data_IF_610254106470
#
_entry.id   IF_610254106470
#
_cell.length_a   1.000
_cell.length_b   1.000
_cell.length_c   1.000
_cell.angle_alpha   90.00
_cell.angle_beta   90.00
_cell.angle_gamma   90.00
#
_symmetry.space_group_name_H-M   'P 1'
#
loop_
_entity.id
_entity.type
_entity.pdbx_description
1 polymer ?
#
# COMPACT_ATOMS: atom_id res chain seq x y z
N UNK A 1 21.56 3.22 -10.04
CA UNK A 1 19.97 1.96 -10.30
C UNK A 1 20.42 1.01 -9.76
N UNK A 2 20.03 0.72 -8.50
CA UNK A 2 19.89 -0.71 -8.10
C UNK A 2 18.49 -1.68 -8.59
N UNK A 3 18.56 -2.85 -8.69
CA UNK A 3 17.38 -3.47 -8.67
C UNK A 3 17.05 -4.14 -7.45
N UNK A 4 15.64 -3.56 -6.60
CA UNK A 4 15.42 -4.24 -5.68
C UNK A 4 13.84 -4.84 -5.95
N UNK A 5 13.38 -5.90 -4.59
CA UNK A 5 12.31 -6.12 -4.65
C UNK A 5 11.74 -5.73 -3.19
N UNK A 6 10.51 -6.07 -2.89
CA UNK A 6 9.53 -5.67 -1.53
C UNK A 6 10.19 -4.30 -1.25
N UNK A 7 10.36 -2.68 -2.37
CA UNK A 7 10.65 -1.32 -2.07
C UNK A 7 9.23 -0.56 -1.28
N UNK A 8 9.73 0.08 -0.33
CA UNK A 8 8.47 0.82 -0.03
C UNK A 8 8.20 1.90 -0.80
N UNK A 9 7.37 2.37 -1.44
CA UNK A 9 6.87 3.46 -2.65
C UNK A 9 6.02 4.37 -1.70
N UNK A 10 6.53 5.69 -1.81
CA UNK A 10 5.46 6.89 -1.52
C UNK A 10 5.97 7.96 -2.15
N UNK A 11 5.10 8.76 -1.84
CA UNK A 11 5.95 10.35 -2.59
C UNK A 11 4.79 11.66 -2.48
N UNK A 12 5.37 12.42 -2.45
CA UNK A 12 4.22 14.26 -2.66
C UNK A 12 4.25 14.37 -4.46
N UNK A 13 3.67 15.46 -4.42
CA UNK A 13 3.84 16.12 -5.62
C UNK A 13 5.19 16.73 -6.59
N UNK A 14 5.78 16.44 -5.96
CA UNK A 14 7.40 17.01 -6.42
C UNK A 14 8.47 16.53 -6.58
N UNK A 15 8.44 15.06 -5.66
CA UNK A 15 9.41 14.06 -5.37
C UNK A 15 8.68 11.93 -5.40
N UNK A 16 8.91 11.60 -6.11
CA UNK A 16 8.80 9.89 -5.58
C UNK A 16 10.15 9.37 -4.77
N UNK A 17 9.71 8.84 -3.56
CA UNK A 17 10.68 7.99 -2.97
C UNK A 17 10.55 7.20 -2.91
N UNK A 18 11.70 5.63 -2.58
CA UNK A 18 11.77 4.35 -2.69
C UNK A 18 13.00 3.82 -1.32
N UNK A 19 12.10 3.42 -0.99
CA UNK A 19 13.00 2.88 0.22
C UNK A 19 13.33 1.34 1.11
N UNK A 20 14.44 1.10 1.06
CA UNK A 20 14.59 -0.25 1.61
C UNK A 20 14.83 -1.14 0.15
N UNK A 21 14.37 -2.55 0.33
CA UNK A 21 14.29 -3.48 -0.63
C UNK A 21 15.38 -5.03 -0.21
N UNK A 22 15.31 -5.77 -1.30
CA UNK A 22 16.23 -6.76 -1.13
C UNK A 22 17.13 -6.91 -2.72
N UNK A 23 18.07 -6.24 -2.72
CA UNK A 23 18.58 -6.49 -4.03
C UNK A 23 19.25 -7.59 -3.85
N UNK A 24 19.63 -8.59 -3.29
CA UNK A 24 20.15 -9.92 -3.43
C UNK A 24 21.65 -9.59 -3.46
N UNK A 25 22.71 -10.21 -2.77
CA UNK A 25 22.78 -11.02 -1.67
C UNK A 25 22.47 -10.74 -0.44
N UNK A 26 22.07 -9.26 -0.04
CA UNK A 26 21.47 -8.97 1.01
C UNK A 26 20.63 -7.57 0.87
N UNK A 27 19.97 -7.47 1.99
CA UNK A 27 19.13 -6.35 2.09
C UNK A 27 19.88 -4.78 1.98
N UNK A 28 18.70 -3.61 1.71
CA UNK A 28 19.39 -2.18 1.33
C UNK A 28 18.70 -1.80 2.47
N UNK A 29 19.13 -0.75 3.39
CA UNK A 29 18.73 0.57 3.88
C UNK A 29 18.38 2.02 3.09
N UNK A 30 18.77 1.87 1.62
CA UNK A 30 18.86 2.74 1.32
C UNK A 30 17.27 3.46 0.56
N UNK A 31 17.39 5.06 0.57
CA UNK A 31 16.22 5.66 0.59
C UNK A 31 16.79 6.35 -1.07
N UNK A 32 16.13 6.11 -2.20
CA UNK A 32 16.49 6.66 -3.26
C UNK A 32 15.21 7.62 -3.68
N UNK A 33 15.38 8.78 -4.48
CA UNK A 33 14.24 9.40 -4.92
C UNK A 33 14.33 9.83 -6.11
N UNK A 34 13.41 10.63 -6.84
CA UNK A 34 13.49 11.48 -8.42
C UNK A 34 12.72 11.97 -8.15
N UNK A 35 13.02 13.03 -8.86
CA UNK A 35 12.18 14.39 -8.96
C UNK A 35 11.47 14.54 -10.14
N UNK A 36 10.18 14.59 -10.19
CA UNK A 36 8.77 14.39 -10.98
C UNK A 36 8.74 15.13 -11.88
N UNK A 37 8.92 16.37 -11.97
CA UNK A 37 9.17 17.06 -12.77
C UNK A 37 10.36 17.49 -13.76
N UNK A 38 11.76 16.59 -13.69
CA UNK A 38 12.80 16.21 -14.56
C UNK A 38 12.81 14.73 -14.72
N UNK A 39 13.61 14.48 -16.24
CA UNK A 39 14.14 13.29 -16.17
C UNK A 39 15.66 13.45 -15.74
N UNK A 40 15.92 11.79 -15.24
CA UNK A 40 17.07 11.58 -14.27
C UNK A 40 17.19 10.08 -13.91
N UNK A 41 18.10 10.22 -13.19
CA UNK A 41 18.66 8.73 -12.56
C UNK A 41 18.11 9.12 -11.01
N UNK A 42 17.76 7.95 -10.07
CA UNK A 42 17.59 8.33 -9.13
C UNK A 42 18.67 9.06 -8.02
N UNK A 43 18.61 9.53 -7.10
CA UNK A 43 19.30 9.76 -5.84
C UNK A 43 19.41 9.48 -4.74
N UNK A 44 20.21 9.28 -4.10
CA UNK A 44 20.33 9.04 -2.55
C UNK A 44 20.02 9.95 -2.18
N UNK A 45 19.03 9.77 -0.80
CA UNK A 45 18.11 10.56 -0.12
C UNK A 45 19.05 10.01 1.20
N UNK A 46 19.43 9.18 1.82
CA UNK A 46 19.30 8.77 3.08
C UNK A 46 18.86 7.30 3.02
N UNK A 47 19.51 6.84 4.42
CA UNK A 47 18.88 5.47 4.90
C UNK A 47 17.58 5.35 6.15
N UNK A 48 17.20 4.08 5.66
CA UNK A 48 16.17 3.50 6.47
C UNK A 48 16.86 3.27 8.15
N UNK A 49 16.49 3.06 8.97
CA UNK A 49 16.60 2.65 10.41
C UNK A 49 17.33 1.26 10.62
N UNK A 50 17.21 0.43 9.47
CA UNK A 50 17.60 -0.70 9.47
C UNK A 50 17.40 -1.60 8.01
N UNK A 51 18.77 -2.17 8.04
CA UNK A 51 18.60 -2.82 6.29
C UNK A 51 17.55 -3.96 5.80
N UNK A 52 16.49 -4.06 5.06
CA UNK A 52 15.53 -4.45 5.13
C UNK A 52 14.24 -4.32 3.95
N UNK A 53 13.81 -5.48 4.06
CA UNK A 53 12.14 -4.97 2.93
C UNK A 53 11.25 -4.08 3.66
N UNK A 54 10.64 -2.99 3.13
CA UNK A 54 9.86 -2.36 3.01
C UNK A 54 8.63 -2.52 2.42
N UNK A 55 7.73 -3.10 3.54
CA UNK A 55 6.61 -3.81 3.11
C UNK A 55 5.41 -2.90 2.48
N UNK A 56 5.26 -1.23 2.44
CA UNK A 56 4.21 -0.36 2.51
C UNK A 56 4.92 1.24 2.56
N UNK A 57 4.53 2.04 1.67
CA UNK A 57 4.49 3.21 2.19
C UNK A 57 3.04 3.70 2.49
N UNK A 58 3.47 5.07 2.95
CA UNK A 58 2.32 6.05 2.91
C UNK A 58 2.59 7.30 2.80
N UNK A 59 2.38 8.24 2.47
CA UNK A 59 2.57 10.00 2.67
C UNK A 59 1.45 11.13 2.53
N UNK A 60 1.93 12.10 3.20
CA UNK A 60 1.73 13.12 3.00
C UNK A 60 2.09 14.53 1.88
N UNK A 61 1.97 15.29 1.71
CA UNK A 61 2.39 15.76 0.58
C UNK A 61 3.87 16.64 0.91
N UNK A 62 4.19 16.07 2.90
CA UNK A 62 5.97 16.51 3.17
C UNK A 62 6.28 15.50 3.65
N UNK A 63 5.48 14.34 4.24
CA UNK A 63 6.22 13.47 5.01
C UNK A 63 5.86 11.84 4.02
N UNK A 64 6.93 11.15 3.94
CA UNK A 64 6.67 9.70 3.16
C UNK A 64 7.20 9.08 4.74
N UNK A 65 5.93 8.13 4.77
CA UNK A 65 6.19 6.67 5.78
C UNK A 65 6.85 5.79 5.44
N UNK A 66 7.47 4.60 5.99
CA UNK A 66 8.05 3.54 5.49
C UNK A 66 7.26 2.42 6.85
N UNK A 67 6.57 1.79 6.70
CA UNK A 67 6.08 0.88 7.13
C UNK A 67 6.73 -0.64 7.19
N UNK A 68 6.67 -1.29 8.76
CA UNK A 68 7.18 -2.37 8.14
C UNK A 68 8.67 -2.85 7.95
N UNK A 69 9.56 -2.38 8.37
CA UNK A 69 10.95 -1.91 8.09
C UNK A 69 11.78 -3.31 8.32
N UNK A 70 12.67 -3.77 7.51
CA UNK A 70 12.75 -5.25 7.90
C UNK A 70 12.17 -6.53 8.24
N UNK A 71 11.24 -6.40 7.82
CA UNK A 71 9.88 -6.97 8.23
C UNK A 71 9.86 -7.11 9.88
N UNK A 72 10.03 -6.08 10.58
CA UNK A 72 9.90 -6.03 11.34
C UNK A 72 8.51 -5.31 11.63
N UNK A 73 7.86 -4.50 13.32
CA UNK A 73 6.58 -3.35 13.04
C UNK A 73 6.99 -2.06 13.18
N UNK A 74 8.76 -1.87 12.97
CA UNK A 74 8.44 -0.30 12.63
C UNK A 74 8.36 0.34 11.58
N UNK A 75 8.05 1.47 11.77
CA UNK A 75 7.60 2.38 10.93
C UNK A 75 8.86 4.04 10.83
N UNK A 76 9.31 3.93 9.72
CA UNK A 76 9.82 4.68 9.71
C UNK A 76 9.73 6.20 8.78
N UNK A 77 10.16 6.95 9.33
CA UNK A 77 9.43 8.65 8.07
C UNK A 77 10.22 9.16 7.74
N UNK A 78 10.38 9.93 6.81
CA UNK A 78 11.33 11.28 6.42
C UNK A 78 10.39 12.37 6.18
N UNK A 79 10.94 14.00 5.50
CA UNK A 79 10.30 14.67 5.81
C UNK A 79 10.86 14.90 3.85
N UNK A 80 9.83 15.13 2.91
CA UNK A 80 10.21 14.52 1.53
C UNK A 80 11.58 15.51 0.90
N UNK A 81 11.14 16.64 1.59
CA UNK A 81 11.84 17.88 1.26
C UNK A 81 13.46 18.39 1.87
N UNK A 82 13.28 17.33 2.55
CA UNK A 82 14.50 17.61 3.07
C UNK A 82 16.07 16.30 2.91
N UNK A 83 16.57 15.97 2.51
CA UNK A 83 17.56 14.89 2.43
C UNK A 83 17.91 14.88 4.19
N UNK A 84 18.19 13.46 3.78
CA UNK A 84 19.19 13.13 5.48
C UNK A 84 18.17 11.10 5.57
N UNK A 85 18.51 11.00 6.94
CA UNK A 85 18.30 9.21 7.03
C UNK A 85 16.92 9.36 7.62
N UNK A 86 16.00 8.47 7.45
CA UNK A 86 14.84 8.42 7.90
C UNK A 86 15.11 8.28 10.02
N UNK A 87 13.71 8.63 10.63
CA UNK A 87 14.02 9.00 11.99
C UNK A 87 12.74 8.09 12.10
N UNK A 88 12.80 7.40 13.24
CA UNK A 88 11.73 6.51 14.03
C UNK A 88 10.54 7.38 13.99
N UNK A 89 9.32 6.81 13.63
CA UNK A 89 8.42 7.35 13.98
C UNK A 89 7.26 6.77 14.80
N UNK A 90 7.40 5.46 15.12
CA UNK A 90 6.77 4.42 15.66
C UNK A 90 6.16 2.97 15.49
N UNK A 91 5.38 2.21 16.10
CA UNK A 91 5.29 0.65 15.31
C UNK A 91 4.25 0.65 15.08
N UNK A 92 3.75 -0.52 14.24
CA UNK A 92 2.91 -1.48 14.30
C UNK A 92 1.97 -2.10 15.78
N UNK A 93 1.10 -1.67 15.72
CA UNK A 93 0.66 -2.41 17.07
C UNK A 93 0.22 -3.96 16.78
N UNK A 94 -0.06 -4.51 17.75
CA UNK A 94 -0.18 -6.22 18.30
C UNK A 94 1.21 -7.04 17.41
N UNK A 95 2.62 -7.10 17.30
CA UNK A 95 3.24 -8.25 16.76
C UNK A 95 2.98 -8.31 15.72
N UNK A 96 2.06 -7.66 14.45
CA UNK A 96 1.99 -7.82 13.16
C UNK A 96 3.37 -7.55 12.52
N UNK A 97 4.30 -9.20 12.47
CA UNK A 97 5.83 -8.34 12.05
C UNK A 97 5.41 -8.16 10.37
N UNK A 98 6.06 -7.03 9.59
CA UNK A 98 5.59 -6.43 8.79
C UNK A 98 5.80 -7.00 7.63
N UNK A 99 5.63 -8.24 7.64
CA UNK A 99 6.35 -8.79 6.18
C UNK A 99 5.55 -8.62 4.75
N UNK A 100 4.22 -8.07 5.06
CA UNK A 100 3.41 -7.72 3.17
C UNK A 100 2.35 -7.13 4.09
N UNK A 101 2.88 -6.34 4.56
CA UNK A 101 1.24 -5.17 4.83
C UNK A 101 0.82 -4.40 3.93
N UNK A 102 0.39 -3.75 3.67
CA UNK A 102 -0.45 -2.79 2.55
C UNK A 102 -0.94 -1.37 3.05
N UNK A 103 -0.52 -0.13 2.68
CA UNK A 103 -0.46 1.03 3.34
C UNK A 103 -1.31 2.20 2.50
N UNK A 104 -2.23 2.56 2.55
CA UNK A 104 -2.50 4.06 1.60
C UNK A 104 -2.92 4.98 2.56
N UNK A 105 -3.01 6.10 2.18
CA UNK A 105 -3.47 7.59 3.12
C UNK A 105 -4.24 8.83 2.41
N UNK A 106 -5.04 9.46 3.50
CA UNK A 106 -5.43 10.37 3.36
C UNK A 106 -4.50 11.78 3.30
N UNK A 107 -4.46 12.89 3.42
CA UNK A 107 -3.37 13.98 3.66
C UNK A 107 -2.89 13.87 5.50
N UNK A 108 -3.81 13.22 6.01
CA UNK A 108 -3.60 13.57 7.54
C UNK A 108 -3.28 12.09 8.26
N UNK A 109 -4.03 10.80 7.90
CA UNK A 109 -3.74 9.49 8.07
C UNK A 109 -3.31 8.85 7.14
N UNK A 110 -2.91 7.68 7.76
CA UNK A 110 -2.35 6.61 6.81
C UNK A 110 -3.30 5.73 7.48
N UNK A 111 -3.60 4.56 6.67
CA UNK A 111 -4.17 3.32 7.03
C UNK A 111 -3.07 2.41 6.59
N UNK A 112 -2.91 1.16 7.10
CA UNK A 112 -2.00 -0.37 7.17
C UNK A 112 -2.89 -1.24 7.24
N UNK A 113 -2.86 -2.22 6.31
CA UNK A 113 -3.82 -3.27 6.46
C UNK A 113 -2.60 -5.03 6.38
N UNK A 114 -2.28 -5.45 7.50
CA UNK A 114 -1.66 -6.30 7.89
C UNK A 114 -1.94 -8.01 7.16
N UNK A 115 -2.00 -8.13 5.79
CA UNK A 115 -2.70 -9.44 5.00
C UNK A 115 -2.16 -10.29 5.10
N UNK A 116 -1.52 -10.24 6.34
CA UNK A 116 -0.94 -11.97 6.22
C UNK A 116 -0.55 -13.17 7.14
N UNK A 117 -1.41 -12.75 8.33
CA UNK A 117 -1.68 -13.46 9.44
C UNK A 117 -3.11 -14.62 8.90
N UNK A 118 -3.02 -15.60 9.07
CA UNK A 118 -4.22 -16.23 8.71
C UNK A 118 -4.89 -15.75 10.30
N UNK A 119 -6.00 -15.59 10.28
CA UNK A 119 -7.23 -14.81 11.33
C UNK A 119 -6.69 -13.87 11.61
N UNK A 120 -6.31 -13.12 10.45
CA UNK A 120 -5.94 -11.29 10.61
C UNK A 120 -7.37 -10.08 9.70
N UNK A 121 -7.91 -9.70 10.43
CA UNK A 121 -8.41 -9.07 9.69
C UNK A 121 -8.19 -7.43 9.91
N UNK A 122 -7.56 -6.89 10.60
CA UNK A 122 -7.04 -5.55 11.28
C UNK A 122 -6.50 -4.75 10.39
N UNK A 123 -7.54 -3.48 10.46
CA UNK A 123 -6.94 -2.21 9.79
C UNK A 123 -6.65 -1.32 10.78
N UNK A 124 -5.72 -0.85 10.82
CA UNK A 124 -4.84 0.02 11.64
C UNK A 124 -4.18 1.34 11.01
N UNK A 125 -4.28 2.45 11.75
CA UNK A 125 -4.18 3.46 11.33
C UNK A 125 -3.27 4.52 12.40
N UNK A 126 -2.78 5.66 11.74
CA UNK A 126 -2.04 7.08 12.43
C UNK A 126 -2.11 8.03 11.98
N UNK A 127 -1.73 8.88 12.67
CA UNK A 127 -1.74 10.25 11.97
C UNK A 127 -0.46 10.86 11.53
N UNK A 128 -0.35 11.67 10.46
CA UNK A 128 1.10 11.50 9.26
C UNK A 128 1.79 12.55 10.08
N UNK A 129 0.93 13.88 10.45
CA UNK A 129 1.88 15.00 10.92
C UNK A 129 2.31 14.82 12.83
N UNK A 130 1.97 13.86 13.58
CA UNK A 130 2.44 12.96 15.09
C UNK A 130 2.85 11.87 14.89
N UNK A 131 4.59 11.55 15.68
CA UNK A 131 4.74 10.41 15.77
C UNK A 131 4.12 9.27 16.55
N UNK A 132 3.97 8.77 16.82
CA UNK A 132 3.36 7.68 17.67
C UNK A 132 2.75 5.92 17.02
N UNK A 133 2.81 4.83 17.75
CA UNK A 133 2.66 3.80 17.07
C UNK A 133 1.22 3.38 16.56
N UNK A 134 0.71 2.96 15.51
CA UNK A 134 -0.41 2.76 15.40
C UNK A 134 -1.78 2.25 16.44
N UNK A 135 -2.80 2.56 15.85
CA UNK A 135 -4.25 2.49 16.40
C UNK A 135 -4.87 1.56 16.01
N UNK A 136 -5.81 0.35 16.48
CA UNK A 136 -6.57 -0.12 15.68
C UNK A 136 -7.76 0.80 14.77
N UNK A 137 -8.09 0.47 13.59
CA UNK A 137 -9.13 1.25 13.00
C UNK A 137 -10.54 0.54 13.24
N UNK A 138 -10.30 -0.99 12.59
CA UNK A 138 -11.64 -1.62 13.12
C UNK A 138 -10.72 -3.04 11.57
N UNK A 139 -12.12 -3.43 11.26
CA UNK A 139 -11.40 -4.86 10.50
C UNK A 139 -12.24 -4.81 9.38
N UNK A 140 -11.46 -5.06 8.40
CA UNK A 140 -11.90 -5.85 6.45
C UNK A 140 -12.81 -6.79 7.20
N UNK A 141 -14.01 -7.06 6.02
CA UNK A 141 -14.85 -8.04 5.57
C UNK A 141 -14.47 -9.40 5.02
N UNK A 142 -14.20 -9.76 6.61
CA UNK A 142 -13.52 -10.88 6.36
C UNK A 142 -11.84 -10.92 6.49
N UNK A 143 -11.27 -12.56 6.69
CA UNK A 143 -9.94 -12.38 6.83
C UNK A 143 -9.23 -12.98 5.32
N UNK A 144 -8.67 -11.75 4.66
CA UNK A 144 -8.02 -12.10 3.46
C UNK A 144 -6.47 -11.88 3.39
N UNK A 145 -5.75 -12.75 3.07
CA UNK A 145 -4.11 -12.62 2.92
C UNK A 145 -4.06 -11.94 1.86
N UNK A 146 -3.49 -10.96 1.46
CA UNK A 146 -2.92 -10.33 -0.24
C UNK A 146 -3.83 -10.01 -0.40
N UNK A 147 -4.90 -8.77 0.39
CA UNK A 147 -5.66 -7.96 -0.14
C UNK A 147 -5.18 -6.61 -0.17
N UNK A 148 -4.85 -5.84 -1.68
CA UNK A 148 -4.34 -4.59 -1.19
C UNK A 148 -5.40 -3.21 -1.08
N UNK A 149 -4.42 -2.30 -1.32
CA UNK A 149 -5.56 -1.22 -1.02
C UNK A 149 -5.15 -0.32 -1.78
N UNK A 150 -6.07 1.20 -2.05
CA UNK A 150 -5.80 2.46 -2.58
C UNK A 150 -6.89 3.30 -2.18
N UNK A 151 -6.35 4.86 -2.05
CA UNK A 151 -7.50 5.58 -1.70
C UNK A 151 -7.32 6.87 -2.25
N UNK A 152 -8.69 7.41 -2.04
CA UNK A 152 -8.56 9.25 -2.32
C UNK A 152 -8.47 9.78 -0.82
N UNK A 153 -8.79 10.76 -0.89
CA UNK A 153 -8.76 11.87 0.76
C UNK A 153 -9.88 11.24 1.68
N UNK A 154 -10.63 10.44 1.11
CA UNK A 154 -11.93 10.37 1.85
C UNK A 154 -12.22 9.07 2.36
N UNK A 155 -11.67 8.45 1.39
CA UNK A 155 -12.19 6.71 1.26
C UNK A 155 -11.08 5.58 0.98
N UNK A 156 -10.85 4.49 1.65
CA UNK A 156 -9.57 3.57 1.34
C UNK A 156 -10.40 2.53 1.16
N UNK A 157 -10.16 1.77 -0.70
CA UNK A 157 -10.39 1.07 -1.00
C UNK A 157 -9.70 -0.50 -0.62
N UNK A 158 -10.34 -1.37 -0.48
CA UNK A 158 -9.66 -3.13 -0.05
C UNK A 158 -10.07 -3.65 -1.17
N UNK A 159 -9.07 -4.83 -1.81
CA UNK A 159 -9.79 -5.83 -2.71
C UNK A 159 -8.78 -6.93 -3.07
N UNK A 160 -9.85 -7.94 -3.80
CA UNK A 160 -8.94 -9.23 -3.27
C UNK A 160 -9.01 -10.29 -2.46
N UNK A 161 -7.92 -10.34 -2.88
CA UNK A 161 -7.30 -11.60 -1.87
C UNK A 161 -7.18 -13.05 -1.46
N UNK A 162 -6.90 -13.63 -0.77
CA UNK A 162 -7.26 -15.14 -0.69
C UNK A 162 -7.59 -15.56 0.87
N UNK A 163 -7.93 -16.83 1.26
CA UNK A 163 -8.61 -17.55 2.52
C UNK A 163 -7.55 -18.80 2.10
N UNK A 164 -6.70 -19.07 3.28
CA UNK A 164 -5.70 -20.45 3.08
C UNK A 164 -6.05 -21.00 4.41
N UNK A 165 -7.03 -21.80 4.26
CA UNK A 165 -7.39 -22.92 5.53
C UNK A 165 -6.49 -23.59 5.53
N UNK A 166 -5.49 -24.42 4.92
CA UNK A 166 -4.33 -25.00 4.70
C UNK A 166 -3.30 -25.15 4.18
N UNK A 167 -2.85 -23.35 4.47
CA UNK A 167 -1.52 -22.93 3.76
C UNK A 167 -1.67 -22.87 2.26
N UNK A 168 -2.66 -23.37 1.48
CA UNK A 168 -2.60 -23.24 0.11
C UNK A 168 -3.07 -21.69 -0.04
N UNK A 169 -3.01 -21.37 -1.30
CA UNK A 169 -3.14 -19.98 -1.87
C UNK A 169 -4.49 -20.38 -3.07
N UNK A 170 -5.52 -21.03 -2.66
CA UNK A 170 -6.48 -21.18 -3.48
C UNK A 170 -7.70 -20.96 -3.45
N UNK A 171 -8.04 -20.51 -2.83
CA UNK A 171 -9.14 -19.77 -2.33
C UNK A 171 -9.64 -18.16 -2.44
N UNK A 172 -9.34 -17.73 -3.47
CA UNK A 172 -9.39 -16.07 -4.04
C UNK A 172 -10.74 -15.62 -3.91
N UNK A 173 -10.68 -14.38 -3.28
CA UNK A 173 -11.87 -13.66 -2.94
C UNK A 173 -12.24 -12.31 -4.46
N UNK A 174 -13.50 -12.82 -4.40
CA UNK A 174 -13.72 -11.16 -5.35
C UNK A 174 -14.25 -9.71 -4.56
N UNK A 175 -13.76 -9.96 -3.33
CA UNK A 175 -14.49 -8.85 -2.13
C UNK A 175 -13.99 -7.75 -2.27
N UNK A 176 -14.67 -6.32 -2.62
CA UNK A 176 -14.43 -5.34 -2.41
C UNK A 176 -15.16 -4.44 -1.63
N UNK A 177 -13.91 -3.86 -0.24
CA UNK A 177 -14.44 -3.67 1.04
C UNK A 177 -13.85 -1.87 0.81
N UNK A 178 -14.65 -1.06 1.49
CA UNK A 178 -13.95 0.27 2.01
C UNK A 178 -14.63 0.65 2.92
N UNK A 179 -13.49 1.73 3.73
CA UNK A 179 -13.71 2.68 4.88
C UNK A 179 -13.30 4.13 4.77
N UNK A 180 -14.35 4.88 5.36
CA UNK A 180 -14.65 6.18 5.41
C UNK A 180 -13.06 6.72 6.49
N UNK A 181 -11.78 7.44 5.81
CA UNK A 181 -10.68 7.28 6.84
C UNK A 181 -11.15 8.04 8.08
N UNK A 182 -11.46 8.83 7.92
CA UNK A 182 -11.81 10.02 9.20
C UNK A 182 -12.96 9.45 10.57
N UNK A 183 -13.44 8.50 10.08
CA UNK A 183 -14.13 8.07 10.74
C UNK A 183 -13.68 5.82 11.00
N UNK A 184 -13.27 5.83 12.48
CA UNK A 184 -12.97 4.45 13.03
C UNK A 184 -13.95 3.38 12.82
N UNK A 185 -13.85 2.45 12.42
CA UNK A 185 -15.17 0.93 12.80
C UNK A 185 -14.42 0.32 11.44
N UNK A 186 -15.78 -1.20 11.07
CA UNK A 186 -15.26 -2.12 10.28
C UNK A 186 -15.69 -1.37 9.06
N UNK A 187 -14.78 -2.13 7.85
CA UNK A 187 -14.57 -2.09 6.56
C UNK A 187 -16.53 -2.45 6.01
N UNK A 188 -16.74 -1.67 5.04
CA UNK A 188 -18.23 -2.31 4.59
C UNK A 188 -18.17 -2.44 3.14
N UNK A 189 -18.97 -3.71 2.88
CA UNK A 189 -19.00 -4.13 1.54
C UNK A 189 -19.29 -3.24 0.88
N UNK A 190 -18.25 -2.94 -0.44
CA UNK A 190 -18.36 -1.87 -1.64
C UNK A 190 -19.29 -2.96 -2.67
N UNK A 191 -18.26 -3.97 -3.09
CA UNK A 191 -18.78 -4.91 -4.07
C UNK A 191 -18.05 -6.14 -4.54
N UNK A 192 -17.75 -6.20 -6.07
CA UNK A 192 -17.31 -7.15 -6.37
C UNK A 192 -16.18 -6.80 -7.73
N UNK A 193 -15.20 -7.29 -7.54
CA UNK A 193 -14.03 -7.32 -8.54
C UNK A 193 -14.70 -8.88 -9.89
N UNK A 194 -14.61 -8.84 -10.67
CA UNK A 194 -14.77 -9.77 -12.24
C UNK A 194 -14.40 -10.88 -11.92
N UNK A 195 -13.53 -10.94 -11.61
CA UNK A 195 -12.39 -12.10 -11.17
C UNK A 195 -12.13 -12.23 -9.53
N UNK A 196 -11.97 -13.66 -9.13
CA UNK A 196 -11.96 -13.53 -7.81
C UNK A 196 -10.28 -13.61 -8.06
N UNK A 197 -9.55 -13.08 -6.96
CA UNK A 197 -7.86 -12.73 -7.13
C UNK A 197 -7.27 -12.06 -6.11
N UNK A 198 -6.08 -12.09 -5.60
CA UNK A 198 -5.43 -11.38 -5.00
C UNK A 198 -3.46 -11.12 -5.84
N UNK A 199 -3.05 -10.42 -4.94
CA UNK A 199 -1.55 -10.20 -5.44
C UNK A 199 -1.58 -8.76 -6.14
N UNK A 200 -3.15 -8.26 -6.39
CA UNK A 200 -3.79 -7.15 -7.71
C UNK A 200 -2.80 -5.84 -7.10
N UNK A 201 -2.40 -5.08 -8.31
CA UNK A 201 -1.58 -3.84 -8.12
C UNK A 201 -2.98 -2.72 -7.89
N UNK A 202 -3.09 -1.86 -6.67
CA UNK A 202 -3.99 -0.92 -6.88
C UNK A 202 -3.08 0.58 -7.09
N UNK A 203 -3.74 1.61 -7.43
CA UNK A 203 -3.81 3.34 -7.04
C UNK A 203 -4.89 3.84 -7.24
N UNK A 204 -5.12 4.74 -7.02
CA UNK A 204 -6.34 6.01 -7.08
C UNK A 204 -5.69 7.30 -6.94
N UNK A 205 -7.45 7.94 -7.83
CA UNK A 205 -7.15 9.38 -7.75
C UNK A 205 -8.45 9.82 -6.75
N UNK A 206 -8.32 10.93 -7.13
CA UNK A 206 -9.89 11.54 -6.29
C UNK A 206 -11.21 10.60 -6.39
N UNK A 207 -11.36 10.21 -7.62
CA UNK A 207 -12.28 9.59 -8.58
C UNK A 207 -13.01 8.14 -8.22
N UNK A 208 -11.62 7.56 -8.78
CA UNK A 208 -11.39 6.51 -9.22
C UNK A 208 -10.69 5.66 -8.84
N UNK A 209 -10.42 4.48 -8.42
CA UNK A 209 -9.62 3.12 -7.75
C UNK A 209 -9.29 2.38 -8.79
N UNK A 210 -8.30 2.15 -9.08
CA UNK A 210 -7.79 1.25 -10.71
C UNK A 210 -7.32 -0.03 -9.81
N UNK A 211 -7.57 -1.29 -10.55
CA UNK A 211 -6.90 -2.46 -9.96
C UNK A 211 -6.73 -3.70 -11.41
N UNK A 212 -5.61 -3.63 -11.04
CA UNK A 212 -4.47 -4.09 -12.74
C UNK A 212 -4.19 -5.36 -11.88
N UNK A 213 -4.09 -6.34 -13.06
CA UNK A 213 -2.87 -7.55 -12.63
C UNK A 213 -3.56 -8.34 -11.72
N UNK A 214 -2.96 -9.28 -11.15
CA UNK A 214 -3.66 -10.69 -9.75
C UNK A 214 -2.92 -11.79 -10.16
N UNK A 215 -3.23 -12.61 -9.72
CA UNK A 215 -3.30 -13.99 -9.39
C UNK A 215 -4.82 -14.75 -9.37
N UNK A 216 -4.54 -15.69 -10.52
CA UNK A 216 -6.21 -16.25 -10.03
C UNK A 216 -5.96 -17.91 -11.21
N UNK A 217 -5.90 -18.71 -10.94
CA UNK A 217 -4.34 -19.54 -10.21
C UNK A 217 -3.11 -18.82 -11.46
N UNK A 218 -3.36 -18.92 -12.09
CA UNK A 218 -2.32 -17.79 -12.83
C UNK A 218 -2.30 -16.43 -12.75
N UNK A 219 -1.32 -15.68 -13.68
CA UNK A 219 -1.27 -14.28 -13.13
C UNK A 219 -2.04 -13.85 -14.51
N UNK A 220 -2.73 -12.68 -14.28
CA UNK A 220 -3.82 -12.27 -14.94
C UNK A 220 -3.38 -10.68 -15.74
N UNK A 221 -4.22 -10.14 -16.86
CA UNK A 221 -3.67 -8.89 -17.55
C UNK A 221 -4.94 -8.13 -17.36
N UNK A 222 -5.61 -8.39 -16.81
CA UNK A 222 -7.38 -7.75 -16.44
C UNK A 222 -6.94 -6.30 -15.65
N UNK A 223 -7.58 -4.94 -16.35
CA UNK A 223 -7.14 -4.25 -15.34
C UNK A 223 -9.15 -3.21 -15.32
N UNK A 224 -9.31 -3.51 -14.36
CA UNK A 224 -10.73 -2.69 -13.78
C UNK A 224 -10.78 -1.70 -13.07
N UNK A 225 -11.79 -1.06 -12.45
CA UNK A 225 -11.74 0.53 -11.48
C UNK A 225 -13.06 0.59 -11.31
N UNK A 226 -13.32 0.78 -9.56
CA UNK A 226 -14.90 1.32 -9.73
C UNK A 226 -14.44 3.05 -9.16
N UNK A 227 -15.57 3.28 -9.26
CA UNK A 227 -15.86 5.08 -8.69
C UNK A 227 -15.83 5.18 -7.36
N UNK A 228 -14.99 5.64 -6.61
CA UNK A 228 -14.67 5.59 -5.12
C UNK A 228 -15.81 6.05 -4.49
N UNK A 229 -16.98 7.14 -5.07
CA UNK A 229 -17.57 7.50 -4.07
C UNK A 229 -19.26 7.11 -4.05
N UNK A 230 -19.07 6.09 -4.99
CA UNK A 230 -20.23 4.84 -5.06
C UNK A 230 -20.45 3.40 -5.12
N UNK A 231 -20.81 2.89 -4.26
CA UNK A 231 -20.24 1.57 -4.21
C UNK A 231 -21.55 0.48 -5.34
N UNK A 232 -20.47 -0.60 -5.83
CA UNK A 232 -20.66 -0.93 -6.93
C UNK A 232 -19.73 -2.20 -7.37
N UNK A 233 -20.02 -2.74 -8.28
CA UNK A 233 -18.81 -3.85 -9.00
C UNK A 233 -17.84 -3.13 -9.55
N UNK A 234 -17.00 -3.72 -10.10
CA UNK A 234 -15.94 -3.69 -10.84
C UNK A 234 -16.29 -3.35 -12.36
N UNK A 235 -15.25 -2.37 -13.05
CA UNK A 235 -15.85 -2.21 -14.54
C UNK A 235 -14.77 -2.54 -14.82
N UNK A 236 -14.74 -3.19 -16.33
CA UNK A 236 -14.07 -3.24 -17.28
C UNK A 236 -12.53 -1.83 -17.43
N UNK A 237 -11.73 -1.85 -17.42
CA UNK A 237 -11.09 -0.70 -17.62
C UNK A 237 -9.98 -0.52 -19.04
N UNK A 238 -9.62 -2.41 -19.23
CA UNK A 238 -8.99 -2.65 -20.41
C UNK A 238 -7.63 -4.01 -19.93
N UNK A 239 -6.40 -3.89 -20.57
CA UNK A 239 -6.03 -4.63 -20.25
C UNK A 239 -4.09 -4.24 -20.11
N UNK A 240 -3.47 -5.18 -19.08
CA UNK A 240 -2.37 -4.93 -19.54
C UNK A 240 -1.18 -5.00 -20.54
N UNK A 241 0.01 -4.85 -20.65
CA UNK A 241 0.10 -5.80 -22.44
C UNK A 241 0.83 -7.07 -21.55
N UNK A 242 1.12 -7.44 -20.73
CA UNK A 242 1.89 -8.72 -19.93
C UNK A 242 0.80 -8.67 -18.56
N UNK A 243 0.05 -10.23 -18.53
CA UNK A 243 0.04 -11.36 -17.13
C UNK A 243 1.14 -10.52 -16.28
N UNK A 244 0.61 -10.07 -15.25
CA UNK A 244 1.49 -9.17 -13.52
C UNK A 244 0.76 -9.67 -12.62
N UNK A 245 1.49 -9.91 -11.40
CA UNK A 245 0.96 -10.17 -9.87
C UNK A 245 2.03 -9.34 -9.28
N UNK A 246 2.15 -8.97 -8.12
CA UNK A 246 3.11 -8.23 -7.22
C UNK A 246 3.61 -7.29 -7.73
N UNK A 247 3.19 -6.46 -8.55
CA UNK A 247 3.76 -4.93 -9.28
C UNK A 247 3.43 -3.52 -8.53
N UNK A 248 3.33 -2.62 -8.71
CA UNK A 248 3.24 -1.48 -8.28
C UNK A 248 2.50 -0.51 -9.20
N UNK A 249 1.93 -0.23 -8.55
CA UNK A 249 0.88 1.31 -9.36
C UNK A 249 1.03 2.32 -8.54
N UNK A 250 0.89 3.37 -9.47
CA UNK A 250 1.13 4.83 -8.61
C UNK A 250 -0.02 6.08 -9.30
N UNK A 251 -0.15 6.90 -9.01
CA UNK A 251 -0.82 8.09 -9.12
C UNK A 251 -0.51 9.51 -8.63
N UNK A 252 -0.42 10.89 -9.53
CA UNK A 252 0.05 12.18 -9.00
C UNK A 252 -1.53 12.92 -8.12
N UNK A 253 -2.41 11.50 -8.05
CA UNK A 253 -3.23 12.23 -7.21
C UNK A 253 -4.16 11.37 -6.20
N UNK A 254 -3.09 10.08 -5.63
CA UNK A 254 -3.83 9.17 -4.19
C UNK A 254 -4.17 10.91 -3.51
N UNK A 255 -4.64 9.46 -2.08
CA UNK A 255 -4.97 10.17 -0.97
C UNK A 255 -4.42 11.17 -0.07
N UNK A 256 -3.08 10.38 -0.24
CA UNK A 256 -2.33 11.25 0.80
C UNK A 256 -1.89 12.78 0.19
N UNK A 257 -2.12 13.11 -1.21
CA UNK A 257 -1.80 14.46 -1.98
C UNK A 257 -3.50 15.71 -2.04
N UNK A 258 -4.01 14.88 -1.34
CA UNK A 258 -5.58 15.62 -0.72
C UNK A 258 -5.94 15.72 -2.50
N UNK A 259 -5.80 15.34 -3.81
CA UNK A 259 -5.67 15.28 -4.60
C UNK A 259 -6.52 16.37 -5.54
N UNK A 260 -6.34 17.08 -6.68
CA UNK A 260 -7.05 18.23 -7.21
C UNK A 260 -7.73 18.13 -8.41
#
# INVERSE_FOLDING_TARGET
TRSAFQVGGSGSNTRGVFGGGDPGPSSSDVIDYITLASNGDAIDFGNLSAAGRCTAGASSQTRALFLGVNAQNVIDFIEIQTLGNAVDFGDIDNGQSGSKGYATSSPTRYIYYSGLTIGNSNIQFGTIASKGNTATFGETNGQFRRKNCASNSIRAIFAGGYVSPDGSESLQKDNIDFITIASEGNAVDFGKLSVARSRIDMTANQRTCLMAGGQSPTTLNIIEFVTIATAGNAQDFGDLTIARSQGTATSDSHGGLGGY
#
